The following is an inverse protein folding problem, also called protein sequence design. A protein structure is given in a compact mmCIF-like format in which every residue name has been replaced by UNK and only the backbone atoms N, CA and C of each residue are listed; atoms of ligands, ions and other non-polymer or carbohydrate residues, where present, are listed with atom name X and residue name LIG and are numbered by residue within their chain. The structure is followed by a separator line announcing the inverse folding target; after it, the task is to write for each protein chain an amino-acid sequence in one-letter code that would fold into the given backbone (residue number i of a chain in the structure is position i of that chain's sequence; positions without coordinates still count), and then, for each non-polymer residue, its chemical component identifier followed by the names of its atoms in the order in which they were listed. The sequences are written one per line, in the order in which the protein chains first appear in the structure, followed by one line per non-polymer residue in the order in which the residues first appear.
data_IF_608416560766
#
_entry.id   IF_608416560766
#
_cell.length_a   1.000
_cell.length_b   1.000
_cell.length_c   1.000
_cell.angle_alpha   90.00
_cell.angle_beta   90.00
_cell.angle_gamma   90.00
#
_symmetry.space_group_name_H-M   'P 1'
#
loop_
_entity.id
_entity.type
_entity.pdbx_description
1 polymer ?
#
# COMPACT_ATOMS: atom_id res chain seq x y z
N UNK A 1 4.42 20.66 -3.09
CA UNK A 1 3.02 19.25 -2.81
C UNK A 1 3.69 17.92 -2.40
N UNK A 2 2.89 17.33 -1.24
CA UNK A 2 3.14 16.62 -0.05
C UNK A 2 3.42 15.20 -1.15
N UNK A 3 3.82 14.01 -1.09
CA UNK A 3 4.43 12.85 -1.97
C UNK A 3 2.55 12.32 -1.48
N UNK A 4 2.74 12.19 -0.30
CA UNK A 4 1.30 11.75 0.22
C UNK A 4 0.92 12.49 1.36
N UNK A 5 -0.83 12.32 1.85
CA UNK A 5 -0.99 13.30 3.06
C UNK A 5 -0.97 12.28 4.26
N UNK A 6 -1.72 11.73 3.95
CA UNK A 6 -1.83 10.51 5.23
C UNK A 6 -1.41 8.85 4.69
N UNK A 7 -0.89 8.44 5.95
CA UNK A 7 -0.99 6.48 6.09
C UNK A 7 -2.15 6.91 7.10
N UNK A 8 -3.44 5.50 7.22
CA UNK A 8 -3.85 4.77 7.82
C UNK A 8 -3.90 3.72 8.07
N UNK A 9 -3.79 2.94 9.41
CA UNK A 9 -4.20 1.48 9.52
C UNK A 9 -5.28 1.10 9.87
N UNK A 10 -6.27 0.58 9.55
CA UNK A 10 -7.92 0.31 9.38
C UNK A 10 -7.90 -1.05 10.15
N UNK A 11 -8.77 -1.59 10.93
CA UNK A 11 -9.28 -3.07 11.22
C UNK A 11 -10.24 -3.01 11.69
N UNK A 12 -11.33 -4.62 11.50
CA UNK A 12 -12.18 -4.31 11.84
C UNK A 12 -12.37 -4.84 13.43
N UNK A 13 -13.20 -4.39 14.16
CA UNK A 13 -13.30 -4.61 15.72
C UNK A 13 -15.14 -5.06 16.09
N UNK A 14 -15.40 -6.06 17.02
CA UNK A 14 -16.93 -6.40 17.10
C UNK A 14 -17.06 -4.86 17.82
N UNK A 15 -18.75 -5.01 17.47
CA UNK A 15 -19.06 -3.49 17.89
C UNK A 15 -19.63 -3.56 19.02
N UNK A 16 -19.82 -4.94 19.49
CA UNK A 16 -20.06 -4.90 21.24
C UNK A 16 -19.62 -6.13 21.80
N UNK A 17 -18.28 -6.08 23.13
CA UNK A 17 -18.06 -7.34 23.71
C UNK A 17 -19.19 -7.83 24.77
N UNK A 18 -20.04 -7.81 24.62
CA UNK A 18 -21.21 -7.86 25.78
C UNK A 18 -22.40 -9.14 25.10
N UNK A 19 -22.26 -8.62 23.42
CA UNK A 19 -23.72 -9.71 23.10
C UNK A 19 -23.06 -10.60 22.05
N UNK A 20 -22.76 -11.55 22.73
CA UNK A 20 -21.71 -12.66 21.52
C UNK A 20 -22.98 -13.92 21.51
N UNK A 21 -23.95 -13.30 20.87
CA UNK A 21 -25.18 -14.46 21.15
C UNK A 21 -26.52 -14.10 19.71
N UNK A 22 -25.98 -13.36 18.60
CA UNK A 22 -26.32 -12.90 17.64
C UNK A 22 -25.96 -13.20 16.34
N UNK A 23 -26.13 -14.02 15.22
CA UNK A 23 -25.79 -14.22 14.26
C UNK A 23 -25.72 -13.75 13.41
N UNK A 24 -24.80 -12.82 13.05
CA UNK A 24 -24.77 -11.13 11.83
C UNK A 24 -23.74 -10.46 12.65
N UNK A 25 -22.81 -10.54 12.78
CA UNK A 25 -21.97 -9.61 13.60
C UNK A 25 -21.39 -8.28 13.03
N UNK A 26 -22.21 -7.59 13.37
CA UNK A 26 -21.78 -6.43 13.40
C UNK A 26 -20.61 -5.68 14.15
N UNK A 27 -19.56 -5.26 12.93
CA UNK A 27 -18.36 -5.07 13.61
C UNK A 27 -18.07 -3.71 12.78
N UNK A 28 -17.56 -2.74 13.33
CA UNK A 28 -16.58 -1.83 12.99
C UNK A 28 -15.55 -1.34 12.29
N UNK A 29 -15.21 -0.34 11.57
CA UNK A 29 -13.95 -0.42 10.78
C UNK A 29 -13.30 0.77 11.92
N UNK A 30 -11.96 0.61 12.71
CA UNK A 30 -11.38 1.88 13.60
C UNK A 30 -10.05 1.31 13.11
N UNK A 31 -10.02 3.15 12.79
CA UNK A 31 -8.21 3.42 12.23
C UNK A 31 -7.36 3.30 13.97
N UNK A 32 -6.67 2.21 13.77
CA UNK A 32 -5.72 1.77 15.04
C UNK A 32 -4.34 2.41 14.48
N UNK A 33 -3.90 2.85 13.37
CA UNK A 33 -3.00 3.98 13.48
C UNK A 33 -2.95 5.02 12.21
N UNK A 34 -2.45 6.49 12.25
CA UNK A 34 -2.92 7.47 11.58
C UNK A 34 -1.57 7.87 11.47
N UNK A 35 -1.14 8.87 10.43
CA UNK A 35 -0.11 9.68 10.48
C UNK A 35 -0.27 10.72 9.43
N UNK A 36 0.05 11.84 9.53
CA UNK A 36 0.61 12.43 10.86
C UNK A 36 -0.91 12.76 11.87
N UNK A 37 -0.84 12.23 12.91
CA UNK A 37 -1.77 12.29 14.05
C UNK A 37 -2.67 13.11 13.94
N UNK A 38 -2.49 14.70 13.77
CA UNK A 38 -3.71 15.61 13.56
C UNK A 38 -4.10 16.04 11.96
N UNK A 39 -5.01 16.20 11.93
CA UNK A 39 -5.56 17.03 10.46
C UNK A 39 -4.15 17.88 9.56
N UNK A 40 -4.22 17.72 8.09
CA UNK A 40 -3.73 19.05 7.99
C UNK A 40 -4.54 19.74 7.02
N UNK A 41 -4.24 21.05 7.43
CA UNK A 41 -4.75 22.64 7.44
C UNK A 41 -5.38 22.74 6.09
N UNK A 42 -5.09 22.25 5.13
CA UNK A 42 -5.40 21.94 3.81
C UNK A 42 -6.24 21.21 3.06
N UNK A 43 -6.32 19.92 4.10
CA UNK A 43 -7.11 18.73 3.98
C UNK A 43 -6.80 17.59 4.81
N UNK A 44 -8.08 17.36 5.68
CA UNK A 44 -8.67 16.84 6.54
C UNK A 44 -8.84 15.58 6.37
N UNK A 45 -8.36 14.93 7.31
CA UNK A 45 -8.94 12.98 7.19
C UNK A 45 -10.62 12.90 6.97
N UNK A 46 -10.96 12.39 6.21
CA UNK A 46 -12.58 12.38 6.03
C UNK A 46 -12.88 11.13 7.03
N UNK A 47 -13.55 11.16 7.92
CA UNK A 47 -14.00 10.06 8.55
C UNK A 47 -14.65 8.72 7.85
N UNK A 48 -14.75 9.09 6.56
CA UNK A 48 -15.47 7.73 5.94
C UNK A 48 -14.43 7.07 5.46
N UNK A 49 -13.41 7.14 5.76
CA UNK A 49 -11.89 6.41 5.44
C UNK A 49 -12.09 5.15 5.49
N UNK A 50 -12.30 4.53 6.89
CA UNK A 50 -12.69 3.54 7.57
C UNK A 50 -13.23 2.53 6.69
N UNK A 51 -14.19 3.14 6.51
CA UNK A 51 -15.52 1.81 5.48
C UNK A 51 -15.07 2.23 4.31
N UNK A 52 -13.81 2.69 3.22
CA UNK A 52 -13.42 2.90 1.77
C UNK A 52 -12.12 1.80 2.60
N UNK A 53 -11.76 1.47 2.94
CA UNK A 53 -10.75 0.26 3.80
C UNK A 53 -11.38 -0.90 3.64
N UNK A 54 -12.37 -0.98 4.48
CA UNK A 54 -13.18 -2.52 4.49
C UNK A 54 -14.07 -2.17 3.90
N UNK A 55 -14.60 -2.57 2.77
CA UNK A 55 -15.95 -2.12 1.73
C UNK A 55 -16.90 -3.43 2.32
N UNK A 56 -16.82 -4.63 2.97
CA UNK A 56 -17.69 -5.75 2.93
C UNK A 56 -18.04 -6.09 4.43
N UNK A 57 -19.19 -6.50 4.55
CA UNK A 57 -19.78 -6.44 4.81
C UNK A 57 -19.72 -7.82 6.11
N UNK A 58 -18.81 -8.62 5.81
CA UNK A 58 -18.15 -10.26 6.93
C UNK A 58 -16.80 -9.89 7.55
N UNK A 59 -16.88 -9.23 8.57
CA UNK A 59 -15.51 -9.89 9.34
C UNK A 59 -15.69 -10.79 10.32
N UNK A 60 -14.21 -11.22 10.84
CA UNK A 60 -14.35 -12.47 12.13
C UNK A 60 -14.65 -14.03 11.30
N UNK A 61 -14.38 -14.69 10.13
CA UNK A 61 -14.24 -15.78 9.70
C UNK A 61 -13.16 -16.52 9.53
N UNK A 62 -12.72 -17.94 9.34
CA UNK A 62 -11.78 -18.48 8.64
C UNK A 62 -11.68 -18.84 6.97
N UNK A 63 -10.87 -18.08 6.19
CA UNK A 63 -10.44 -17.44 5.06
C UNK A 63 -9.61 -18.64 4.71
N UNK A 64 -10.29 -18.83 3.34
CA UNK A 64 -9.39 -20.28 2.56
C UNK A 64 -7.91 -19.39 2.04
N UNK A 65 -6.90 -20.57 1.82
CA UNK A 65 -5.78 -20.09 1.14
C UNK A 65 -6.13 -18.72 0.64
N UNK A 66 -6.78 -19.02 -0.29
CA UNK A 66 -6.95 -17.68 -1.47
C UNK A 66 -7.20 -16.91 -0.65
N UNK A 67 -8.28 -16.26 -0.12
CA UNK A 67 -8.26 -14.67 1.21
C UNK A 67 -7.38 -14.71 1.70
N UNK A 68 -6.61 -15.34 2.82
CA UNK A 68 -5.43 -14.84 2.98
C UNK A 68 -4.37 -14.34 2.10
N UNK A 69 -4.35 -14.23 0.87
CA UNK A 69 -3.75 -13.89 0.18
C UNK A 69 -4.18 -12.06 0.38
N UNK A 70 -2.73 -11.20 0.30
CA UNK A 70 -3.33 -9.83 0.69
C UNK A 70 -3.73 -9.14 -0.98
N UNK A 71 -4.68 -8.44 -0.59
CA UNK A 71 -5.05 -7.46 -2.12
C UNK A 71 -5.07 -6.04 -1.71
N UNK A 72 -4.46 -5.56 -3.22
CA UNK A 72 -4.23 -4.43 -3.47
C UNK A 72 -5.64 -3.69 -4.34
N UNK A 73 -6.29 -2.44 -3.78
CA UNK A 73 -7.40 -1.93 -4.55
C UNK A 73 -7.09 -0.19 -3.86
N UNK A 74 -7.90 0.25 -4.28
CA UNK A 74 -7.50 1.66 -4.25
C UNK A 74 -8.86 2.41 -4.87
N UNK A 75 -9.51 3.29 -4.12
CA UNK A 75 -10.66 4.26 -3.70
C UNK A 75 -10.76 5.72 -4.23
N UNK A 76 -11.37 5.89 -4.94
CA UNK A 76 -11.26 7.86 -4.56
C UNK A 76 -12.33 8.91 -3.59
N UNK A 77 -12.06 9.71 -3.34
CA UNK A 77 -12.44 10.47 -2.47
C UNK A 77 -12.34 11.65 -2.85
N UNK A 78 -13.75 12.40 -3.27
CA UNK A 78 -14.19 13.72 -4.22
C UNK A 78 -14.68 14.47 -2.77
N UNK A 79 -13.98 16.11 -3.00
CA UNK A 79 -14.08 17.03 -2.57
C UNK A 79 -15.41 17.41 -3.09
N UNK A 80 -16.20 18.37 -2.23
CA UNK A 80 -17.51 19.30 -2.89
C UNK A 80 -17.11 20.70 -4.27
N UNK A 81 -15.39 20.63 -3.67
CA UNK A 81 -15.19 21.28 -5.45
C UNK A 81 -15.04 20.64 -5.85
N UNK A 82 -15.09 19.28 -6.21
CA UNK A 82 -14.76 18.28 -7.38
C UNK A 82 -13.01 18.14 -7.65
N UNK A 83 -12.56 18.72 -5.91
CA UNK A 83 -10.67 18.19 -6.32
C UNK A 83 -10.93 16.58 -5.52
N UNK A 84 -9.84 15.57 -5.85
CA UNK A 84 -10.05 13.94 -5.96
C UNK A 84 -8.67 14.15 -4.81
N UNK A 85 -8.84 12.79 -4.50
CA UNK A 85 -7.79 12.62 -3.24
C UNK A 85 -7.71 10.70 -3.90
N UNK A 86 -6.60 10.04 -3.60
CA UNK A 86 -6.74 8.90 -4.20
C UNK A 86 -6.21 7.99 -2.51
N UNK A 87 -7.43 6.48 -2.35
CA UNK A 87 -6.72 6.03 -1.26
C UNK A 87 -6.33 4.86 -1.84
N UNK A 88 -5.23 4.31 -1.68
CA UNK A 88 -4.42 3.07 -1.70
C UNK A 88 -4.06 2.19 -0.78
N UNK A 89 -5.08 1.26 -0.90
CA UNK A 89 -5.26 0.25 0.31
C UNK A 89 -4.75 -1.32 0.17
N UNK A 90 -3.98 -1.95 0.71
CA UNK A 90 -3.49 -3.28 0.74
C UNK A 90 -4.52 -3.70 1.58
N UNK A 91 -5.33 -4.78 1.72
CA UNK A 91 -6.18 -5.78 2.70
C UNK A 91 -5.41 -6.64 3.08
N UNK A 92 -5.32 -7.16 3.76
CA UNK A 92 -5.30 -8.52 4.47
C UNK A 92 -5.98 -9.24 5.48
N UNK A 93 -6.03 -10.58 6.12
CA UNK A 93 -6.63 -10.64 6.93
C UNK A 93 -5.10 -11.24 7.96
N UNK A 94 -5.78 -11.26 9.32
CA UNK A 94 -4.46 -11.55 9.99
C UNK A 94 -5.22 -12.25 11.44
N UNK A 95 -4.35 -13.30 11.71
CA UNK A 95 -5.28 -13.67 13.65
C UNK A 95 -5.54 -13.03 14.59
N UNK A 96 -6.70 -13.01 14.85
CA UNK A 96 -7.20 -12.72 15.71
C UNK A 96 -8.23 -13.44 16.73
N UNK A 97 -7.58 -13.81 17.89
CA UNK A 97 -7.71 -14.82 18.97
C UNK A 97 -9.35 -13.78 19.80
N UNK A 98 -10.46 -14.26 19.39
CA UNK A 98 -11.63 -14.06 19.87
C UNK A 98 -12.20 -15.29 19.79
N UNK A 99 -13.24 -15.92 21.11
CA UNK A 99 -13.73 -17.13 21.44
C UNK A 99 -14.75 -17.87 19.78
N UNK A 100 -15.00 -16.92 19.35
CA UNK A 100 -15.73 -17.32 18.10
C UNK A 100 -14.92 -17.41 16.17
N UNK A 101 -13.67 -16.78 16.34
CA UNK A 101 -13.24 -16.93 14.66
C UNK A 101 -11.67 -16.20 15.34
N UNK A 102 -10.87 -17.03 14.02
CA UNK A 102 -9.59 -16.97 14.74
C UNK A 102 -9.25 -15.58 13.47
N UNK A 103 -9.47 -14.84 12.87
CA UNK A 103 -9.24 -13.79 11.42
C UNK A 103 -9.91 -12.95 11.77
N UNK A 104 -9.81 -11.64 11.06
CA UNK A 104 -9.90 -10.38 10.62
C UNK A 104 -9.26 -9.43 9.56
N UNK A 105 -10.08 -8.76 8.98
CA UNK A 105 -9.86 -7.60 8.32
C UNK A 105 -8.98 -6.67 8.89
N UNK A 106 -7.40 -6.36 8.08
CA UNK A 106 -6.69 -5.54 8.52
C UNK A 106 -6.37 -4.55 7.11
N UNK A 107 -6.14 -3.27 7.35
CA UNK A 107 -6.08 -2.85 5.74
C UNK A 107 -4.94 -1.42 5.91
N UNK A 108 -3.54 -1.16 5.56
CA UNK A 108 -2.66 -0.84 5.14
C UNK A 108 -3.37 0.51 4.15
N UNK A 109 -3.47 1.94 4.46
CA UNK A 109 -3.61 2.49 3.20
C UNK A 109 -2.69 3.85 3.41
N UNK A 110 -2.65 3.96 2.37
CA UNK A 110 -1.69 5.42 1.94
C UNK A 110 -3.14 6.00 1.34
N UNK A 111 -3.07 7.99 1.40
CA UNK A 111 -3.73 8.51 1.08
C UNK A 111 -3.15 10.09 0.17
N UNK A 112 -3.02 9.90 -1.00
CA UNK A 112 -2.70 11.25 -1.59
C UNK A 112 -3.65 11.96 -3.09
N UNK A 113 -3.04 13.10 -3.08
CA UNK A 113 -3.44 14.10 -4.23
C UNK A 113 -3.02 13.61 -5.30
N UNK A 114 -2.36 12.58 -5.78
CA UNK A 114 -1.42 12.20 -6.69
C UNK A 114 -1.56 10.67 -7.24
N UNK A 115 -2.00 10.07 -7.92
CA UNK A 115 -2.27 9.12 -8.56
C UNK A 115 -1.29 8.04 -9.25
N UNK A 116 -0.44 7.83 -8.17
CA UNK A 116 0.56 7.30 -8.52
C UNK A 116 0.26 5.61 -7.63
N UNK A 117 -0.24 4.94 -8.51
CA UNK A 117 -1.02 3.11 -8.57
C UNK A 117 0.50 2.45 -8.19
N UNK A 118 0.99 2.64 -8.87
CA UNK A 118 2.13 1.19 -8.76
C UNK A 118 2.88 1.80 -7.85
N UNK A 119 3.62 3.39 -7.42
CA UNK A 119 4.58 3.56 -6.21
C UNK A 119 4.10 3.03 -5.01
N UNK A 120 2.81 3.91 -4.89
CA UNK A 120 1.98 3.77 -3.32
C UNK A 120 1.81 1.91 -3.78
N UNK A 121 1.16 1.04 -4.35
CA UNK A 121 1.55 -0.63 -4.48
C UNK A 121 2.30 -0.94 -3.54
N UNK A 122 3.57 -0.54 -4.26
CA UNK A 122 5.03 -1.01 -4.07
C UNK A 122 5.14 -0.48 -2.44
N UNK A 123 4.98 0.71 -2.14
CA UNK A 123 5.29 1.20 -0.49
C UNK A 123 4.37 0.09 0.26
N UNK A 124 2.86 -0.02 0.03
CA UNK A 124 1.94 -0.72 0.87
C UNK A 124 2.46 -2.25 1.36
N UNK A 125 2.91 -2.55 0.08
CA UNK A 125 3.28 -4.14 -0.04
C UNK A 125 4.43 -4.29 0.69
N UNK A 126 5.73 -3.59 0.17
CA UNK A 126 6.30 -3.28 1.34
C UNK A 126 6.25 -3.35 2.90
N UNK A 127 5.50 -2.56 2.82
CA UNK A 127 5.23 -2.53 4.46
C UNK A 127 4.38 -3.70 5.06
N UNK A 128 3.87 -4.43 4.43
CA UNK A 128 3.33 -5.77 4.22
C UNK A 128 3.94 -6.52 4.71
N UNK A 129 5.21 -7.15 3.51
CA UNK A 129 6.21 -7.92 3.63
C UNK A 129 6.95 -7.93 4.34
N UNK A 130 6.92 -6.66 5.07
CA UNK A 130 8.25 -5.98 6.00
C UNK A 130 7.61 -6.52 7.73
N UNK A 131 6.53 -6.61 7.79
CA UNK A 131 5.82 -7.01 9.10
C UNK A 131 5.86 -7.94 9.44
N UNK A 132 5.61 -8.98 8.16
CA UNK A 132 4.87 -10.37 8.06
C UNK A 132 6.52 -11.37 7.86
N UNK A 133 7.81 -10.45 7.35
CA UNK A 133 9.10 -11.11 6.78
C UNK A 133 9.54 -11.89 8.49
N UNK A 134 8.90 -13.19 8.94
CA UNK A 134 9.44 -13.55 10.13
C UNK A 134 11.25 -14.69 9.83
N UNK A 135 12.14 -14.12 9.94
CA UNK A 135 13.22 -14.29 10.17
C UNK A 135 13.70 -16.11 10.01
N UNK A 136 12.98 -17.14 9.61
CA UNK A 136 12.79 -18.56 9.95
C UNK A 136 11.99 -19.10 8.89
N UNK A 137 12.39 -19.64 7.97
CA UNK A 137 12.09 -21.31 7.50
C UNK A 137 10.75 -21.77 7.25
N UNK A 138 9.59 -21.63 7.21
CA UNK A 138 8.37 -21.82 7.23
C UNK A 138 8.12 -21.18 5.67
N UNK A 139 8.06 -22.51 5.15
CA UNK A 139 8.15 -22.49 3.38
C UNK A 139 6.99 -22.07 2.72
N UNK A 140 5.91 -21.84 3.83
CA UNK A 140 4.22 -21.02 3.51
C UNK A 140 4.39 -19.91 3.87
N UNK A 141 5.56 -18.65 4.83
CA UNK A 141 5.65 -17.57 4.30
C UNK A 141 5.97 -17.15 3.60
N UNK A 142 7.75 -17.61 2.97
CA UNK A 142 8.60 -17.83 2.09
C UNK A 142 7.57 -17.79 0.77
N UNK A 143 6.50 -19.10 0.60
CA UNK A 143 5.17 -19.06 -0.27
C UNK A 143 4.42 -17.50 -0.28
N UNK A 144 4.36 -17.10 0.45
CA UNK A 144 3.09 -15.95 0.55
C UNK A 144 3.96 -14.37 0.37
N UNK A 145 5.22 -14.28 0.75
CA UNK A 145 6.23 -13.47 0.11
C UNK A 145 6.44 -13.80 -2.01
N UNK A 146 6.66 -14.61 -1.77
CA UNK A 146 7.19 -15.30 -3.08
C UNK A 146 5.94 -15.47 -3.82
N UNK A 147 4.40 -14.98 -3.27
CA UNK A 147 3.51 -15.27 -3.99
C UNK A 147 3.31 -13.49 -4.38
N UNK A 148 3.38 -13.02 -3.76
CA UNK A 148 3.57 -11.48 -3.49
C UNK A 148 5.11 -11.28 -4.53
N UNK A 149 5.91 -11.74 -4.71
CA UNK A 149 6.94 -11.87 -5.71
C UNK A 149 6.44 -12.08 -6.80
N UNK A 150 5.64 -13.07 -7.36
CA UNK A 150 4.87 -13.55 -8.05
C UNK A 150 4.15 -12.89 -8.90
N UNK A 151 2.91 -12.15 -8.09
CA UNK A 151 2.36 -11.07 -8.21
C UNK A 151 2.90 -9.83 -8.64
N UNK A 152 4.83 -10.01 -8.53
CA UNK A 152 4.97 -9.33 -9.41
C UNK A 152 5.15 -8.99 -11.19
N UNK A 153 3.77 -10.46 -11.54
CA UNK A 153 2.97 -10.11 -13.02
C UNK A 153 2.46 -8.53 -13.14
N UNK A 154 2.70 -7.69 -12.54
CA UNK A 154 2.19 -6.36 -12.47
C UNK A 154 3.48 -4.96 -12.33
N UNK A 155 4.38 -5.78 -12.66
CA UNK A 155 5.73 -4.66 -13.08
C UNK A 155 5.32 -4.88 -14.60
N UNK A 156 4.84 -3.16 -14.76
CA UNK A 156 5.44 -2.96 -16.47
C UNK A 156 6.64 -3.54 -16.96
N UNK A 157 6.12 -4.17 -17.79
CA UNK A 157 7.58 -5.11 -18.57
C UNK A 157 8.41 -4.10 -18.63
N UNK A 158 8.33 -2.87 -18.24
CA UNK A 158 9.11 -1.74 -18.46
C UNK A 158 10.39 -1.58 -16.94
N UNK A 159 9.54 -1.84 -15.76
CA UNK A 159 10.35 -1.78 -14.29
C UNK A 159 10.56 -3.02 -14.37
N UNK A 160 10.34 -4.44 -14.47
CA UNK A 160 11.02 -5.40 -14.68
C UNK A 160 12.78 -5.33 -15.54
N UNK A 161 12.81 -4.83 -16.33
CA UNK A 161 14.42 -4.15 -16.56
C UNK A 161 15.68 -3.68 -15.48
N UNK A 162 14.99 -2.76 -14.90
CA UNK A 162 15.38 -1.84 -13.73
C UNK A 162 15.48 -2.75 -12.36
N UNK A 163 14.74 -3.87 -12.11
CA UNK A 163 15.09 -4.48 -11.09
C UNK A 163 16.69 -5.86 -11.49
N UNK A 164 16.30 -6.21 -12.43
CA UNK A 164 17.00 -7.22 -13.05
C UNK A 164 18.74 -6.64 -13.38
N UNK A 165 19.00 -4.74 -13.75
CA UNK A 165 19.99 -4.35 -13.53
C UNK A 165 20.42 -3.99 -11.96
N UNK A 166 19.71 -3.78 -11.14
CA UNK A 166 20.14 -3.52 -9.66
C UNK A 166 20.76 -4.84 -8.94
N UNK A 167 20.09 -6.01 -9.27
CA UNK A 167 20.44 -7.17 -8.82
C UNK A 167 22.03 -7.63 -9.64
N UNK A 168 22.47 -7.13 -10.81
CA UNK A 168 23.84 -7.09 -11.99
C UNK A 168 25.00 -6.11 -10.78
N UNK A 169 24.30 -5.42 -10.31
CA UNK A 169 24.95 -3.88 -9.93
C UNK A 169 25.73 -4.08 -8.16
N UNK A 170 25.20 -5.64 -7.85
CA UNK A 170 25.41 -6.51 -6.50
C UNK A 170 26.76 -6.60 -6.69
N UNK A 171 27.24 -6.88 -7.70
CA UNK A 171 28.49 -7.67 -8.24
C UNK A 171 29.98 -6.87 -8.53
N UNK A 172 29.09 -5.16 -9.05
CA UNK A 172 30.27 -4.29 -9.59
C UNK A 172 30.68 -3.08 -8.79
N UNK A 173 31.85 -2.67 -8.95
CA UNK A 173 32.13 -1.45 -7.21
C UNK A 173 31.95 0.03 -8.53
N UNK A 174 32.20 0.71 -7.34
CA UNK A 174 33.25 2.11 -7.47
C UNK A 174 32.90 3.27 -8.18
N UNK A 175 32.74 3.99 -7.27
CA UNK A 175 33.18 5.65 -7.73
C UNK A 175 32.75 6.59 -8.24
N UNK A 176 31.69 7.50 -8.09
CA UNK A 176 31.54 8.74 -8.69
C UNK A 176 30.87 9.32 -8.01
N UNK A 177 30.95 11.40 -7.83
CA UNK A 177 30.39 12.69 -6.90
C UNK A 177 29.41 12.93 -7.30
N UNK A 178 28.02 12.81 -6.40
CA UNK A 178 26.75 13.31 -6.29
C UNK A 178 26.35 13.95 -4.79
N UNK A 179 26.19 14.72 -4.34
CA UNK A 179 26.15 15.21 -3.05
C UNK A 179 24.84 14.27 -2.40
N UNK A 180 24.94 14.48 -1.50
CA UNK A 180 24.24 12.87 -0.36
C UNK A 180 24.00 14.34 0.51
N UNK A 181 23.23 14.25 1.70
CA UNK A 181 22.06 14.81 2.50
C UNK A 181 22.37 13.51 3.69
N UNK A 182 23.89 13.90 4.26
CA UNK A 182 24.06 13.38 5.38
C UNK A 182 23.10 13.32 6.60
N UNK A 183 22.93 12.15 6.96
CA UNK A 183 22.29 11.88 8.58
C UNK A 183 23.05 10.89 9.22
N UNK A 184 23.03 11.11 10.67
CA UNK A 184 24.19 10.33 11.50
C UNK A 184 23.55 9.14 11.85
N UNK A 185 23.88 8.06 11.62
CA UNK A 185 24.18 6.72 11.90
C UNK A 185 24.60 6.50 13.25
N UNK A 186 23.57 6.23 14.33
CA UNK A 186 23.65 5.45 15.47
C UNK A 186 24.40 4.02 15.23
N UNK A 187 25.32 3.53 16.37
CA UNK A 187 26.13 2.49 15.64
C UNK A 187 25.73 1.71 17.39
N UNK A 188 24.76 0.55 17.11
CA UNK A 188 24.37 -0.20 18.05
C UNK A 188 24.40 -1.83 17.78
N UNK A 189 25.49 -2.76 18.83
CA UNK A 189 25.38 -3.71 18.77
C UNK A 189 24.40 -4.76 19.38
N UNK A 190 24.38 -5.80 18.80
CA UNK A 190 23.24 -7.29 19.26
C UNK A 190 23.41 -7.18 20.20
N UNK A 191 22.07 -7.40 20.82
CA UNK A 191 21.51 -8.33 22.20
C UNK A 191 19.85 -8.62 21.77
N UNK A 192 19.61 -9.89 22.04
CA UNK A 192 18.81 -10.86 22.18
C UNK A 192 17.70 -10.01 22.91
N UNK A 193 16.59 -10.53 22.53
CA UNK A 193 15.42 -10.55 22.88
C UNK A 193 14.38 -9.45 22.51
N UNK A 194 13.73 -8.77 22.05
CA UNK A 194 12.44 -8.40 21.64
C UNK A 194 11.83 -7.93 20.46
N UNK A 195 12.40 -8.73 19.15
CA UNK A 195 12.43 -8.66 17.75
C UNK A 195 11.21 -8.02 16.98
N UNK A 196 10.21 -8.26 17.64
CA UNK A 196 8.55 -7.75 17.36
C UNK A 196 8.30 -5.98 17.32
N UNK A 197 8.73 -5.74 18.58
CA UNK A 197 8.46 -4.52 19.23
C UNK A 197 9.62 -3.33 18.02
N UNK A 198 11.08 -4.10 17.81
CA UNK A 198 11.97 -3.10 16.93
C UNK A 198 11.85 -3.14 15.29
N UNK A 199 11.09 -4.44 15.01
CA UNK A 199 10.64 -4.03 13.52
C UNK A 199 9.00 -3.40 13.17
N UNK A 200 8.82 -3.06 14.52
CA UNK A 200 7.14 -1.91 14.23
C UNK A 200 7.87 -0.65 14.63
N UNK A 201 8.87 -0.34 15.54
CA UNK A 201 9.24 0.64 15.79
C UNK A 201 10.01 1.39 14.36
N UNK A 202 10.61 0.42 14.04
CA UNK A 202 11.35 1.14 12.16
C UNK A 202 10.44 1.49 11.02
N UNK A 203 8.85 0.96 11.04
CA UNK A 203 8.12 1.51 10.43
C UNK A 203 7.93 3.01 10.67
N UNK A 204 7.34 3.09 12.48
CA UNK A 204 6.95 4.08 13.12
C UNK A 204 7.98 5.36 13.11
N UNK A 205 9.14 4.99 12.36
CA UNK A 205 10.69 5.98 12.34
C UNK A 205 10.34 6.81 11.00
N UNK A 206 10.21 5.38 9.85
CA UNK A 206 10.54 5.99 8.18
C UNK A 206 9.23 6.29 7.71
N UNK A 207 8.21 5.63 8.00
CA UNK A 207 6.93 6.25 7.41
C UNK A 207 6.53 7.86 8.07
N UNK A 208 6.66 8.13 8.80
CA UNK A 208 6.67 10.09 8.87
C UNK A 208 7.51 10.68 8.57
N UNK A 209 8.20 10.46 8.11
CA UNK A 209 9.76 11.11 7.26
C UNK A 209 9.46 10.88 5.79
N UNK A 210 8.77 9.95 5.48
CA UNK A 210 8.25 10.00 4.04
C UNK A 210 7.84 10.44 4.11
N UNK A 211 6.33 10.57 4.65
CA UNK A 211 4.82 11.10 4.59
C UNK A 211 5.59 12.98 4.63
N UNK A 212 6.20 13.66 5.66
CA UNK A 212 6.98 14.43 5.72
C UNK A 212 7.77 15.25 5.01
N UNK A 213 8.61 14.78 3.87
CA UNK A 213 10.13 15.06 3.82
C UNK A 213 10.11 14.60 1.97
N UNK A 214 9.20 13.69 1.66
CA UNK A 214 9.01 13.38 0.08
C UNK A 214 8.10 14.48 -0.01
N UNK A 215 8.49 14.97 -1.09
CA UNK A 215 7.57 15.51 -2.24
C UNK A 215 7.52 14.89 -3.61
N UNK A 216 5.98 15.52 -4.21
CA UNK A 216 6.25 15.30 -5.30
C UNK A 216 7.19 15.15 -6.92
N UNK A 217 7.78 14.28 -6.85
CA UNK A 217 8.65 14.32 -8.00
C UNK A 217 8.31 15.02 -9.58
N UNK A 218 9.27 15.55 -10.20
CA UNK A 218 8.72 16.53 -11.15
C UNK A 218 8.35 15.10 -12.42
N UNK A 219 7.76 15.92 -13.53
CA UNK A 219 7.68 15.08 -14.79
C UNK A 219 9.21 14.84 -15.23
N UNK A 220 9.27 13.56 -15.33
CA UNK A 220 10.31 12.82 -15.99
C UNK A 220 11.44 12.44 -15.01
N UNK A 221 11.19 12.93 -13.69
CA UNK A 221 12.62 12.98 -12.55
C UNK A 221 12.41 11.04 -11.88
N UNK A 222 13.04 10.69 -11.26
CA UNK A 222 12.91 9.41 -10.63
C UNK A 222 12.94 9.76 -9.13
N UNK A 223 12.01 9.04 -8.21
CA UNK A 223 11.77 9.37 -6.83
C UNK A 223 12.69 8.39 -6.49
N UNK A 224 13.74 8.55 -5.76
CA UNK A 224 14.54 7.55 -5.05
C UNK A 224 14.22 7.77 -3.59
N UNK A 225 13.60 7.15 -3.17
CA UNK A 225 13.41 6.28 -1.49
C UNK A 225 14.73 5.42 -1.42
N UNK A 226 14.90 6.48 -0.16
CA UNK A 226 16.57 6.14 0.38
C UNK A 226 16.04 5.31 1.81
N UNK A 227 16.76 4.56 1.96
CA UNK A 227 16.45 3.80 3.17
C UNK A 227 18.19 3.38 3.64
N UNK A 228 18.30 4.21 5.28
CA UNK A 228 20.02 3.52 6.03
C UNK A 228 20.88 3.51 4.66
N UNK A 229 20.78 4.55 4.30
CA UNK A 229 21.76 5.00 3.12
C UNK A 229 21.94 4.13 1.52
N UNK A 230 21.23 3.40 1.67
CA UNK A 230 20.53 2.24 0.25
C UNK A 230 19.57 2.50 -0.50
N UNK A 231 19.89 2.50 -1.87
CA UNK A 231 18.58 2.73 -2.56
C UNK A 231 17.87 1.95 -2.26
N UNK A 232 16.07 2.14 -2.05
CA UNK A 232 15.61 1.32 -1.15
C UNK A 232 14.33 1.38 -2.37
N UNK A 233 14.10 2.10 -3.31
CA UNK A 233 12.98 1.88 -4.39
C UNK A 233 13.73 3.31 -5.64
N UNK A 234 13.60 3.00 -6.98
CA UNK A 234 13.22 4.24 -7.45
C UNK A 234 12.14 3.84 -8.32
N UNK A 235 11.21 4.94 -8.31
CA UNK A 235 10.26 5.12 -9.12
C UNK A 235 10.35 6.06 -10.14
N UNK A 236 10.12 5.95 -11.35
CA UNK A 236 10.90 6.78 -12.57
C UNK A 236 9.10 7.05 -13.12
N UNK A 237 9.13 8.88 -12.52
CA UNK A 237 7.52 9.59 -13.12
C UNK A 237 7.68 9.41 -14.85
N UNK A 238 6.86 9.00 -15.50
CA UNK A 238 6.24 8.35 -16.61
C UNK A 238 6.87 10.38 -17.51
N UNK A 239 7.38 10.39 -18.20
CA UNK A 239 7.16 11.24 -19.29
C UNK A 239 6.15 11.20 -20.63
N UNK A 240 5.76 12.37 -20.80
CA UNK A 240 3.99 12.12 -21.24
C UNK A 240 2.98 13.36 -21.39
N UNK A 241 2.56 13.59 -22.27
CA UNK A 241 1.18 14.50 -21.80
C UNK A 241 0.26 13.45 -21.07
N UNK A 242 -0.05 12.80 -20.86
CA UNK A 242 -0.29 11.23 -19.84
C UNK A 242 0.01 11.35 -18.65
N UNK A 243 0.80 12.08 -18.12
CA UNK A 243 1.88 11.97 -16.80
C UNK A 243 1.44 11.46 -15.91
N UNK A 244 0.18 11.05 -15.52
CA UNK A 244 -0.61 10.56 -14.40
C UNK A 244 -1.07 9.45 -14.49
N UNK A 245 -1.14 8.90 -15.70
CA UNK A 245 -2.07 7.28 -16.15
C UNK A 245 -1.01 6.36 -15.89
N UNK A 246 -0.94 5.82 -14.31
CA UNK A 246 -0.09 4.67 -14.11
C UNK A 246 -0.29 3.51 -15.16
N UNK A 247 0.09 2.53 -15.42
CA UNK A 247 0.04 1.10 -16.70
C UNK A 247 -0.74 0.67 -15.77
N UNK A 248 -0.70 0.31 -14.99
CA UNK A 248 -1.34 -0.56 -13.79
C UNK A 248 -2.48 -0.82 -13.52
N UNK A 249 -3.42 0.13 -14.11
CA UNK A 249 -4.63 0.53 -13.81
C UNK A 249 -5.31 -0.21 -15.07
N UNK A 250 -4.58 0.27 -16.43
CA UNK A 250 -5.34 -0.46 -17.65
C UNK A 250 -4.21 -1.94 -17.76
N UNK A 251 -3.48 -2.09 -17.14
CA UNK A 251 -3.38 -3.89 -17.22
C UNK A 251 -4.14 -4.54 -16.72
N UNK A 252 -5.35 -4.25 -15.47
CA UNK A 252 -5.77 -4.89 -14.82
C UNK A 252 -7.14 -4.94 -15.58
N UNK A 253 -7.49 -3.65 -16.14
CA UNK A 253 -9.00 -3.73 -17.07
C UNK A 253 -8.51 -4.72 -18.14
N UNK A 254 -7.66 -4.58 -19.02
CA UNK A 254 -7.40 -5.59 -20.27
C UNK A 254 -7.28 -7.24 -19.72
N UNK A 255 -6.83 -7.43 -18.60
CA UNK A 255 -6.93 -8.54 -18.30
C UNK A 255 -7.89 -9.34 -17.49
N UNK A 256 -8.57 -8.40 -16.27
CA UNK A 256 -10.38 -8.62 -16.49
C UNK A 256 -11.56 -8.68 -17.23
N UNK A 257 -11.40 -7.69 -18.34
CA UNK A 257 -12.44 -7.42 -19.34
C UNK A 257 -12.12 -7.79 -20.81
N UNK A 258 -12.13 -8.25 -21.41
CA UNK A 258 -12.68 -8.33 -22.99
C UNK A 258 -12.57 -7.05 -23.58
N UNK A 259 -12.04 -7.00 -24.69
CA UNK A 259 -11.77 -6.00 -25.68
C UNK A 259 -13.07 -5.58 -25.56
N UNK A 260 -13.80 -6.44 -26.18
CA UNK A 260 -15.89 -5.74 -26.62
C UNK A 260 -16.28 -4.85 -25.43
N UNK A 261 -16.11 -5.23 -24.08
CA UNK A 261 -16.70 -4.81 -23.06
C UNK A 261 -16.33 -3.88 -22.50
N UNK A 262 -14.32 -3.39 -23.01
CA UNK A 262 -13.95 -2.23 -23.00
C UNK A 262 -14.48 -1.34 -23.50
N UNK A 263 -14.26 -1.47 -25.03
CA UNK A 263 -15.54 -0.89 -26.03
C UNK A 263 -16.90 -0.58 -25.51
N UNK A 264 -17.40 -1.37 -24.96
CA UNK A 264 -18.79 -1.07 -24.77
C UNK A 264 -18.77 0.40 -23.23
N UNK A 265 -18.08 -0.12 -22.34
CA UNK A 265 -17.48 0.89 -21.22
C UNK A 265 -17.77 2.15 -21.97
N UNK A 266 -16.49 2.73 -22.86
CA UNK A 266 -15.79 3.11 -23.65
C UNK A 266 -17.09 4.41 -23.92
N UNK A 267 -18.55 3.52 -24.89
CA UNK A 267 -19.28 4.09 -25.37
C UNK A 267 -19.97 4.30 -24.42
N UNK A 268 -20.73 3.91 -22.96
CA UNK A 268 -21.20 4.15 -22.28
C UNK A 268 -20.93 5.71 -21.24
N UNK A 269 -19.36 5.61 -21.17
CA UNK A 269 -18.85 7.12 -21.30
C UNK A 269 -19.18 7.85 -21.52
N UNK A 270 -18.92 7.64 -23.26
CA UNK A 270 -18.71 9.04 -24.25
C UNK A 270 -20.49 9.45 -24.08
N UNK A 271 -21.50 8.33 -23.74
CA UNK A 271 -22.81 8.77 -23.88
C UNK A 271 -23.08 9.47 -22.16
N UNK A 272 -22.36 10.03 -21.64
CA UNK A 272 -23.08 9.96 -20.47
C UNK A 272 -23.49 9.40 -19.35
N UNK A 273 -23.59 8.05 -19.56
CA UNK A 273 -24.32 6.79 -19.26
C UNK A 273 -24.18 6.50 -17.54
N UNK A 274 -25.07 5.94 -16.82
CA UNK A 274 -24.69 5.82 -16.10
C UNK A 274 -24.23 3.94 -15.90
N UNK A 275 -22.99 3.89 -15.23
CA UNK A 275 -21.91 2.79 -15.43
C UNK A 275 -22.00 2.14 -14.23
N UNK A 276 -22.45 0.81 -14.17
CA UNK A 276 -21.61 -0.18 -12.70
C UNK A 276 -20.98 -1.22 -13.52
N UNK A 277 -20.14 -1.11 -13.08
CA UNK A 277 -18.91 -2.15 -13.48
C UNK A 277 -18.57 -3.30 -12.41
#
# INVERSE_FOLDING_TARGET
ARLADYFVEVVAEPADASQQQQRGEDFEQRVVTRIPSSDHEDFALPDGVPYFCIPGSEAFFEPSVYERKPTFFSFILTGGDGAHAYGFALHFLEEYSTAASNWRPRVLCLISHHPFFSLFKEIVSWMYRSRYLKREHSLVQTKIAYACEDCSWFLSPRHAASALLSEQRLLSSSKGPIDRIRASTPDWKDTSDDNNSEVREQYHRILPQLLREAYRPAQGDALDIRMHGREFFRYHVQRGKAAHLDDYCFQMLFQCLSLKNVIYIVNCLLLEQRVLV
#
